data_IF_133902496141
#
_entry.id   IF_133902496141
#
_cell.length_a   1.000
_cell.length_b   1.000
_cell.length_c   1.000
_cell.angle_alpha   90.00
_cell.angle_beta   90.00
_cell.angle_gamma   90.00
#
_symmetry.space_group_name_H-M   'P 1'
#
loop_
_entity.id
_entity.type
_entity.pdbx_description
1 polymer ?
#
# COMPACT_ATOMS: atom_id res chain seq x y z
N UNK A 1 -2.65 29.83 -16.76
CA UNK A 1 -2.63 28.32 -16.10
C UNK A 1 -1.28 27.66 -15.74
N UNK A 2 -1.20 26.96 -14.63
CA UNK A 2 0.03 26.34 -14.20
C UNK A 2 0.03 25.02 -15.10
N UNK A 3 1.56 24.27 -15.58
CA UNK A 3 1.24 22.97 -16.19
C UNK A 3 0.74 21.64 -15.51
N UNK A 4 0.47 21.69 -14.37
CA UNK A 4 0.33 21.01 -13.59
C UNK A 4 -1.66 20.75 -13.23
N UNK A 5 -2.04 22.24 -13.50
CA UNK A 5 -3.44 22.05 -13.56
C UNK A 5 -3.73 21.33 -14.66
N UNK A 6 -3.36 22.04 -15.58
CA UNK A 6 -3.78 21.49 -16.82
C UNK A 6 -3.99 19.87 -17.21
N UNK A 7 -2.50 19.47 -16.35
CA UNK A 7 -2.32 18.00 -16.54
C UNK A 7 -3.20 17.18 -16.14
N UNK A 8 -3.70 18.32 -14.61
CA UNK A 8 -5.02 17.44 -13.86
C UNK A 8 -6.50 17.42 -14.27
N UNK A 9 -6.25 18.79 -15.30
CA UNK A 9 -7.75 19.27 -16.21
C UNK A 9 -8.14 17.73 -17.18
N UNK A 10 -6.55 17.62 -17.81
CA UNK A 10 -6.87 16.40 -18.87
C UNK A 10 -6.97 15.10 -18.65
N UNK A 11 -6.27 14.98 -17.51
CA UNK A 11 -6.99 13.65 -16.92
C UNK A 11 -8.15 13.60 -16.47
N UNK A 12 -8.65 14.28 -15.97
CA UNK A 12 -10.08 14.71 -15.48
C UNK A 12 -10.89 14.26 -16.70
N UNK A 13 -10.61 15.07 -17.92
CA UNK A 13 -11.44 15.20 -19.32
C UNK A 13 -11.25 13.61 -19.73
N UNK A 14 -10.02 13.05 -19.51
CA UNK A 14 -9.46 11.52 -19.73
C UNK A 14 -10.62 10.24 -18.91
N UNK A 15 -11.30 10.66 -18.04
CA UNK A 15 -12.05 9.70 -17.01
C UNK A 15 -11.33 9.08 -15.88
N UNK A 16 -9.87 9.89 -15.53
CA UNK A 16 -9.30 9.98 -13.90
C UNK A 16 -10.18 10.57 -13.04
N UNK A 17 -9.61 10.32 -11.69
CA UNK A 17 -9.87 10.98 -10.80
C UNK A 17 -8.68 11.54 -10.09
N UNK A 18 -8.36 13.17 -10.41
CA UNK A 18 -6.86 13.25 -9.90
C UNK A 18 -7.43 13.98 -8.48
N UNK A 19 -6.36 13.55 -7.69
CA UNK A 19 -5.94 14.06 -6.30
C UNK A 19 -4.74 15.00 -6.26
N UNK A 20 -5.09 16.12 -4.88
CA UNK A 20 -3.72 16.58 -4.68
C UNK A 20 -2.93 16.46 -3.81
N UNK A 21 -1.74 16.12 -4.00
CA UNK A 21 -0.93 15.21 -2.62
C UNK A 21 0.20 16.30 -2.71
N UNK A 22 0.79 15.74 -1.57
CA UNK A 22 1.68 16.40 -0.39
C UNK A 22 2.84 15.01 -0.87
N UNK A 23 3.55 15.40 -2.02
CA UNK A 23 4.59 13.94 -2.49
C UNK A 23 3.92 12.67 -3.08
N UNK A 24 3.48 12.09 -2.08
CA UNK A 24 2.90 11.11 -1.71
C UNK A 24 1.59 10.65 -1.26
N UNK A 25 1.06 11.42 -0.47
CA UNK A 25 0.43 11.82 0.15
C UNK A 25 -1.11 12.76 0.37
N UNK A 26 -2.24 12.24 -0.10
CA UNK A 26 -3.34 13.14 -0.37
C UNK A 26 -3.84 14.26 0.87
N UNK A 27 -3.89 15.54 0.12
CA UNK A 27 -3.44 16.24 1.56
C UNK A 27 -5.34 16.43 1.99
N UNK A 28 -5.90 16.20 1.45
CA UNK A 28 -7.64 16.39 1.04
C UNK A 28 -8.64 16.00 1.63
N UNK A 29 -8.86 16.01 3.26
CA UNK A 29 -9.42 14.96 3.69
C UNK A 29 -11.40 14.04 3.16
N UNK A 30 -11.26 13.39 3.34
CA UNK A 30 -12.52 12.58 2.82
C UNK A 30 -12.12 12.48 1.34
N UNK A 31 -10.93 12.36 1.17
CA UNK A 31 -10.87 11.66 -0.55
C UNK A 31 -11.29 10.48 -1.23
N UNK A 32 -11.10 9.33 0.06
CA UNK A 32 -11.79 8.68 -0.62
C UNK A 32 -13.26 8.01 -1.61
N UNK A 33 -13.96 8.93 -1.11
CA UNK A 33 -15.54 8.90 -1.03
C UNK A 33 -15.45 10.35 -2.12
N UNK A 34 -14.46 11.46 -2.41
CA UNK A 34 -14.29 12.61 -3.30
C UNK A 34 -14.77 11.93 -4.80
N UNK A 35 -15.29 12.70 -5.43
CA UNK A 35 -15.43 13.07 -6.94
C UNK A 35 -15.12 14.61 -7.19
N UNK A 36 -13.95 14.45 -7.51
CA UNK A 36 -13.40 15.85 -8.25
C UNK A 36 -14.29 16.42 -9.32
N UNK A 37 -14.53 17.42 -9.45
CA UNK A 37 -14.91 18.24 -11.11
C UNK A 37 -13.58 19.29 -11.52
N UNK A 38 -14.37 19.79 -12.17
CA UNK A 38 -13.40 20.77 -13.02
C UNK A 38 -13.16 21.84 -12.17
N UNK A 39 -13.72 22.68 -12.06
CA UNK A 39 -13.71 23.85 -10.88
C UNK A 39 -13.38 23.67 -9.70
N UNK A 40 -13.01 22.59 -8.73
CA UNK A 40 -12.39 21.85 -7.85
C UNK A 40 -11.00 22.01 -8.27
N UNK A 41 -10.56 21.81 -8.83
CA UNK A 41 -9.71 21.32 -9.94
C UNK A 41 -8.17 22.65 -10.30
N UNK A 42 -9.32 23.63 -11.07
CA UNK A 42 -9.11 24.84 -11.64
C UNK A 42 -8.83 25.55 -9.75
N UNK A 43 -9.26 24.96 -8.55
CA UNK A 43 -8.81 25.41 -7.11
C UNK A 43 -7.38 25.67 -6.96
N UNK A 44 -6.78 24.66 -6.88
CA UNK A 44 -5.47 24.23 -6.89
C UNK A 44 -4.70 24.84 -7.82
N UNK A 45 -4.85 25.89 -8.79
CA UNK A 45 -3.58 26.44 -9.17
C UNK A 45 -2.70 27.12 -8.60
N UNK A 46 -3.11 27.48 -7.53
CA UNK A 46 -1.94 27.88 -6.41
C UNK A 46 -1.21 26.84 -5.56
N UNK A 47 -1.50 25.68 -5.86
CA UNK A 47 -0.37 24.50 -5.40
C UNK A 47 0.13 24.15 -6.38
N UNK A 48 1.11 24.55 -7.18
CA UNK A 48 2.15 23.92 -8.11
C UNK A 48 2.79 23.39 -7.60
N UNK A 49 3.85 23.62 -6.67
CA UNK A 49 4.35 22.57 -6.06
C UNK A 49 3.64 21.13 -5.28
N UNK A 50 2.98 21.44 -5.13
CA UNK A 50 2.32 19.93 -5.05
C UNK A 50 2.07 19.11 -5.97
N UNK A 51 1.92 17.38 -5.75
CA UNK A 51 2.08 16.40 -6.72
C UNK A 51 0.50 15.94 -7.00
N UNK A 52 0.12 15.36 -8.28
CA UNK A 52 -0.73 14.89 -8.49
C UNK A 52 -1.06 13.26 -8.02
N UNK A 53 -1.37 12.88 -7.45
CA UNK A 53 -2.62 11.62 -7.52
C UNK A 53 -3.83 11.04 -8.61
N UNK A 54 -3.42 9.85 -8.34
CA UNK A 54 -4.84 8.89 -9.04
C UNK A 54 -5.33 8.21 -8.52
N UNK A 55 -6.68 8.77 -8.15
CA UNK A 55 -7.51 7.50 -7.27
C UNK A 55 -7.58 6.24 -7.81
N UNK A 56 -7.66 5.36 -7.51
CA UNK A 56 -7.65 4.07 -8.21
C UNK A 56 -8.88 3.31 -8.11
N UNK A 57 -10.05 3.80 -8.23
CA UNK A 57 -11.43 3.26 -8.64
C UNK A 57 -12.19 2.47 -9.78
N UNK A 58 -13.17 1.62 -9.50
CA UNK A 58 -13.95 1.30 -10.74
C UNK A 58 -13.09 0.10 -11.32
N UNK A 59 -12.02 -0.09 -12.54
CA UNK A 59 -11.50 -1.31 -12.90
C UNK A 59 -10.06 -0.70 -13.03
N UNK A 60 -9.91 0.64 -12.57
CA UNK A 60 -8.14 1.00 -12.76
C UNK A 60 -7.39 0.04 -11.42
N UNK A 61 -5.81 -0.28 -11.59
CA UNK A 61 -5.42 -1.52 -11.00
C UNK A 61 -3.68 -0.11 -11.65
N UNK A 62 -2.89 -0.82 -10.55
CA UNK A 62 -1.40 -0.09 -10.88
C UNK A 62 -0.69 -1.64 -10.46
N UNK A 63 0.40 -2.37 -11.14
CA UNK A 63 1.68 -2.73 -10.36
C UNK A 63 2.51 -1.43 -10.70
N UNK A 64 3.37 -1.77 -8.72
CA UNK A 64 4.18 -0.78 -8.48
C UNK A 64 5.37 -1.46 -8.33
N UNK A 65 6.58 -1.28 -9.37
CA UNK A 65 7.98 -1.90 -9.18
C UNK A 65 8.81 -1.54 -8.27
N UNK A 66 9.08 -1.16 -7.13
CA UNK A 66 9.77 -0.71 -6.19
C UNK A 66 11.19 -1.14 -6.08
N UNK A 67 11.39 -1.56 -7.27
CA UNK A 67 12.95 -2.36 -7.28
C UNK A 67 13.98 -1.53 -7.71
N UNK A 68 15.22 -1.27 -7.46
CA UNK A 68 16.30 -0.56 -7.53
C UNK A 68 17.26 -0.78 -8.66
N UNK A 69 17.24 -2.60 -8.88
CA UNK A 69 17.52 -3.14 -9.81
C UNK A 69 17.54 -2.96 -10.75
N UNK A 70 18.07 -2.58 -12.11
CA UNK A 70 17.33 -2.42 -13.45
C UNK A 70 17.52 -3.90 -14.34
N UNK A 71 18.16 -4.91 -14.03
CA UNK A 71 17.68 -5.45 -14.77
C UNK A 71 17.05 -6.82 -13.77
N UNK A 72 16.40 -6.47 -12.60
CA UNK A 72 15.34 -7.06 -12.32
C UNK A 72 14.14 -6.98 -13.02
N UNK A 73 14.14 -5.26 -12.99
CA UNK A 73 12.56 -4.86 -13.55
C UNK A 73 12.81 -4.94 -14.94
N UNK A 74 13.95 -5.51 -15.88
CA UNK A 74 14.30 -5.49 -17.07
C UNK A 74 13.18 -6.86 -17.34
N UNK A 75 13.82 -7.92 -16.47
CA UNK A 75 13.41 -9.57 -16.64
C UNK A 75 12.27 -9.65 -16.22
N UNK A 76 11.62 -9.04 -15.18
CA UNK A 76 9.95 -8.84 -15.16
C UNK A 76 9.27 -8.33 -16.24
N UNK A 77 9.93 -7.44 -16.32
CA UNK A 77 9.21 -6.33 -17.79
C UNK A 77 9.01 -7.35 -19.17
N UNK A 78 10.22 -7.98 -18.85
CA UNK A 78 9.78 -8.76 -20.32
C UNK A 78 9.24 -9.87 -20.32
N UNK A 79 9.40 -11.02 -19.08
CA UNK A 79 8.40 -12.15 -18.69
C UNK A 79 6.96 -11.90 -18.79
N UNK A 80 6.36 -10.79 -18.00
CA UNK A 80 5.04 -10.34 -18.13
C UNK A 80 4.31 -9.68 -19.52
N UNK A 81 5.46 -9.26 -20.57
CA UNK A 81 5.11 -8.35 -21.58
C UNK A 81 5.04 -9.83 -22.61
N UNK A 82 5.86 -11.30 -22.37
CA UNK A 82 5.12 -12.50 -22.84
C UNK A 82 3.75 -12.80 -22.78
N UNK A 83 3.76 -12.47 -21.71
CA UNK A 83 1.53 -13.39 -21.14
C UNK A 83 1.28 -12.07 -21.78
N UNK A 84 1.46 -10.77 -21.17
CA UNK A 84 0.51 -9.54 -21.21
C UNK A 84 1.68 -8.45 -22.46
N UNK A 85 1.33 -8.58 -23.13
CA UNK A 85 2.25 -7.45 -24.35
C UNK A 85 1.32 -6.58 -24.49
N UNK A 86 -0.46 -6.06 -24.58
CA UNK A 86 -0.95 -5.06 -24.31
C UNK A 86 -0.60 -4.25 -23.35
N UNK A 87 0.10 -4.84 -22.19
CA UNK A 87 0.14 -3.86 -20.98
C UNK A 87 1.41 -2.74 -21.07
N UNK A 88 2.51 -3.30 -22.23
CA UNK A 88 3.54 -2.27 -22.33
C UNK A 88 3.17 -1.68 -24.12
N UNK A 89 2.39 -2.56 -24.55
CA UNK A 89 1.94 -1.60 -25.86
C UNK A 89 0.93 -0.30 -25.88
N UNK A 90 -0.22 -0.46 -24.36
CA UNK A 90 -1.16 0.35 -24.79
C UNK A 90 -0.92 0.72 -23.00
N UNK A 91 -0.41 0.18 -21.70
CA UNK A 91 -0.77 0.54 -20.88
C UNK A 91 0.45 1.85 -20.50
N UNK A 92 0.06 2.57 -19.36
CA UNK A 92 0.66 3.92 -18.78
C UNK A 92 2.05 3.07 -17.84
N UNK A 93 3.07 3.99 -17.99
CA UNK A 93 4.64 3.49 -17.53
C UNK A 93 5.03 4.92 -16.80
N UNK A 94 4.58 4.88 -15.69
CA UNK A 94 5.75 5.87 -15.40
C UNK A 94 6.65 5.32 -14.24
N UNK A 95 7.77 6.55 -14.22
CA UNK A 95 9.08 6.16 -13.79
C UNK A 95 9.46 7.15 -12.97
N UNK A 96 10.14 6.85 -11.72
CA UNK A 96 10.73 8.07 -10.63
C UNK A 96 12.37 7.53 -10.56
N UNK A 97 13.38 8.13 -10.34
CA UNK A 97 14.72 8.29 -9.94
C UNK A 97 15.19 7.03 -10.10
N UNK A 98 15.89 6.62 -10.81
CA UNK A 98 16.58 5.02 -11.08
C UNK A 98 15.48 4.13 -12.17
N UNK A 99 15.69 2.92 -11.19
CA UNK A 99 15.32 1.77 -12.25
C UNK A 99 13.37 1.67 -11.65
N UNK A 100 12.95 1.90 -10.69
CA UNK A 100 11.70 1.99 -9.86
C UNK A 100 10.41 2.54 -11.34
N UNK A 101 9.51 1.75 -11.43
CA UNK A 101 8.43 1.45 -12.47
C UNK A 101 7.28 1.48 -11.95
N UNK A 102 6.09 2.03 -12.23
CA UNK A 102 4.77 1.67 -12.10
C UNK A 102 4.43 1.43 -13.59
N UNK A 103 3.36 -0.10 -13.77
CA UNK A 103 2.49 -0.22 -14.84
C UNK A 103 0.79 0.11 -14.60
N UNK A 104 -0.13 1.25 -15.24
CA UNK A 104 -1.03 1.43 -14.98
C UNK A 104 -1.89 0.80 -16.22
N UNK A 105 -2.92 0.35 -15.81
CA UNK A 105 -3.61 -0.52 -17.09
C UNK A 105 -5.96 -0.44 -15.97
N UNK A 106 -6.30 -1.32 -17.03
CA UNK A 106 -7.30 -1.50 -16.47
C UNK A 106 -7.45 -2.90 -15.65
N UNK A 107 -8.33 -3.58 -14.99
CA UNK A 107 -8.77 -4.86 -14.59
C UNK A 107 -9.99 -5.28 -14.33
N UNK A 108 -10.35 -6.53 -15.11
CA UNK A 108 -11.65 -7.12 -15.28
C UNK A 108 -12.42 -7.18 -13.64
N UNK A 109 -11.62 -7.62 -12.70
CA UNK A 109 -12.30 -7.75 -11.64
C UNK A 109 -11.56 -6.77 -10.42
N UNK A 110 -12.35 -6.06 -9.97
CA UNK A 110 -11.42 -4.98 -8.94
C UNK A 110 -10.96 -6.28 -7.61
N UNK A 111 -9.71 -5.44 -7.35
CA UNK A 111 -9.30 -6.83 -5.92
C UNK A 111 -8.57 -5.69 -4.91
N UNK A 112 -7.99 -5.94 -4.15
CA UNK A 112 -7.30 -5.33 -2.83
C UNK A 112 -5.89 -5.63 -3.36
N UNK A 113 -5.28 -4.82 -2.73
CA UNK A 113 -3.30 -5.06 -2.73
C UNK A 113 -2.82 -6.42 -2.91
N UNK A 114 -2.15 -7.08 -4.19
CA UNK A 114 -1.50 -8.02 -3.67
C UNK A 114 0.25 -7.30 -3.58
N UNK A 115 0.82 -8.17 -2.79
CA UNK A 115 2.42 -7.67 -3.19
C UNK A 115 2.83 -9.30 -3.21
N UNK A 116 4.09 -8.86 -4.02
CA UNK A 116 5.34 -10.16 -3.64
C UNK A 116 6.20 -10.39 -2.32
N UNK A 117 7.10 -11.43 -1.84
CA UNK A 117 8.11 -11.14 -0.93
C UNK A 117 8.59 -9.75 -1.35
N UNK A 118 9.70 -9.41 0.03
CA UNK A 118 10.26 -8.43 0.23
C UNK A 118 11.35 -9.14 0.21
N UNK A 119 12.24 -8.69 -0.96
CA UNK A 119 14.17 -8.85 -1.31
C UNK A 119 14.73 -8.04 -0.85
N UNK A 120 16.00 -8.67 -0.63
CA UNK A 120 17.26 -8.13 -0.14
C UNK A 120 18.44 -8.66 -1.08
N UNK A 121 19.33 -8.08 -1.60
CA UNK A 121 21.05 -8.39 -1.39
C UNK A 121 21.81 -8.15 -0.24
N UNK A 122 22.60 -8.52 0.66
CA UNK A 122 23.82 -8.41 1.67
C UNK A 122 23.33 -9.00 2.67
N UNK A 123 24.32 -9.04 3.65
CA UNK A 123 24.58 -9.37 5.07
C UNK A 123 23.64 -9.39 6.18
N UNK A 124 22.88 -8.01 5.88
CA UNK A 124 22.04 -7.71 7.00
C UNK A 124 20.67 -6.91 6.33
N UNK A 125 19.75 -7.61 6.44
CA UNK A 125 18.49 -7.13 5.80
C UNK A 125 17.60 -5.51 6.91
N UNK A 126 18.47 -5.13 7.63
CA UNK A 126 17.79 -4.41 8.67
C UNK A 126 19.00 -2.89 8.43
N UNK A 127 19.91 -3.43 7.56
CA UNK A 127 20.71 -1.78 7.26
C UNK A 127 20.07 -1.46 6.58
N UNK A 128 20.21 0.08 6.72
CA UNK A 128 18.64 0.98 5.70
C UNK A 128 20.21 1.52 4.52
N UNK A 129 21.12 1.16 4.38
CA UNK A 129 21.83 1.14 3.21
C UNK A 129 21.81 0.01 2.34
N UNK A 130 20.74 -1.04 2.26
CA UNK A 130 20.42 -2.27 1.45
C UNK A 130 19.53 -1.96 0.82
N UNK A 131 19.09 -1.72 0.02
CA UNK A 131 18.11 -1.48 -1.14
C UNK A 131 16.90 -3.22 -0.97
N UNK A 132 15.19 -2.85 -0.78
CA UNK A 132 14.73 -3.63 -0.77
C UNK A 132 13.76 -3.28 -2.03
N UNK A 133 13.66 -4.83 -2.61
CA UNK A 133 12.74 -4.66 -3.83
C UNK A 133 11.35 -5.59 -3.30
N UNK A 134 10.51 -5.02 -3.81
CA UNK A 134 9.12 -5.21 -3.48
C UNK A 134 8.59 -5.39 -4.90
N UNK A 135 7.68 -5.31 -5.29
CA UNK A 135 6.24 -5.67 -6.49
C UNK A 135 4.99 -5.70 -5.65
N UNK A 136 4.44 -4.64 -5.40
CA UNK A 136 3.15 -4.48 -5.05
C UNK A 136 1.96 -4.18 -6.48
N UNK A 137 0.46 -4.93 -6.43
CA UNK A 137 -0.07 -4.12 -7.28
C UNK A 137 -1.78 -4.03 -6.56
N UNK A 138 -2.04 -2.67 -6.55
CA UNK A 138 -2.86 -2.08 -5.86
C UNK A 138 -3.94 -2.24 -7.27
N UNK A 139 -5.28 -2.71 -6.68
CA UNK A 139 -6.68 -2.49 -7.04
C UNK A 139 -7.53 -1.52 -6.81
N UNK A 140 -8.81 -1.39 -7.19
CA UNK A 140 -9.81 -0.37 -6.90
C UNK A 140 -10.19 -1.01 -5.10
N UNK A 141 -10.36 -2.16 -4.79
CA UNK A 141 -10.82 -2.70 -3.16
C UNK A 141 -10.20 -2.35 -2.64
N UNK A 142 -10.78 -1.60 -1.68
CA UNK A 142 -10.21 -0.55 -0.57
C UNK A 142 -10.01 1.59 -0.91
N UNK A 143 -9.49 1.98 0.15
CA UNK A 143 -8.97 3.25 -0.57
C UNK A 143 -7.70 3.08 -0.50
N UNK A 144 -7.50 3.21 -2.18
CA UNK A 144 -6.11 3.59 -2.91
C UNK A 144 -6.51 4.61 -3.70
N UNK A 145 -4.87 5.16 -3.39
CA UNK A 145 -4.07 6.21 -4.47
C UNK A 145 -2.68 6.13 -4.87
N UNK A 146 -2.92 6.57 -6.11
CA UNK A 146 -1.71 6.35 -6.75
C UNK A 146 -0.87 7.33 -7.30
N UNK A 147 0.39 7.82 -6.78
CA UNK A 147 1.18 9.40 -7.36
C UNK A 147 1.60 9.29 -8.91
N UNK A 148 1.37 10.20 -9.55
CA UNK A 148 1.52 9.81 -10.71
C UNK A 148 2.23 11.27 -11.27
N UNK A 149 1.61 12.19 -11.30
CA UNK A 149 2.85 14.06 -11.91
C UNK A 149 3.61 14.49 -10.31
N UNK A 150 4.16 15.05 -10.67
CA UNK A 150 5.33 16.32 -9.72
C UNK A 150 5.94 15.83 -8.74
N UNK A 151 6.36 16.17 -7.64
CA UNK A 151 7.15 16.13 -6.61
C UNK A 151 7.05 14.50 -5.99
N UNK A 152 7.88 13.10 -5.63
CA UNK A 152 8.24 12.08 -5.46
C UNK A 152 8.98 12.32 -3.92
N UNK A 153 9.94 12.98 -3.82
CA UNK A 153 10.80 13.52 -2.82
C UNK A 153 11.10 14.68 -2.75
N UNK A 154 11.35 14.99 -1.66
CA UNK A 154 12.23 16.67 -0.81
C UNK A 154 13.55 16.17 0.21
N UNK A 155 14.46 16.91 -0.38
CA UNK A 155 15.55 16.78 0.87
C UNK A 155 14.70 17.68 2.10
N UNK A 156 15.89 17.84 2.84
CA UNK A 156 15.81 18.21 4.30
C UNK A 156 15.72 20.01 4.08
N UNK A 157 15.70 20.48 2.80
CA UNK A 157 15.56 22.22 2.54
C UNK A 157 14.37 22.14 2.26
N UNK A 158 13.56 21.38 1.95
CA UNK A 158 12.74 21.23 0.62
C UNK A 158 12.47 21.20 -0.53
N UNK A 159 13.43 20.95 -1.21
CA UNK A 159 14.30 21.15 -2.58
C UNK A 159 13.75 19.76 -3.22
N UNK A 160 13.07 19.61 -4.45
CA UNK A 160 12.22 18.61 -4.97
C UNK A 160 13.84 17.48 -5.47
N UNK A 161 13.70 16.87 -4.99
CA UNK A 161 15.47 15.89 -5.42
C UNK A 161 14.56 14.86 -6.21
N UNK A 162 13.39 14.51 -6.33
CA UNK A 162 13.34 13.52 -7.42
C UNK A 162 11.25 13.90 -8.48
N UNK A 163 11.42 13.24 -8.94
CA UNK A 163 10.09 13.79 -9.90
C UNK A 163 9.13 12.41 -10.28
N UNK A 164 8.31 11.85 -10.58
CA UNK A 164 7.14 11.08 -11.06
C UNK A 164 7.36 11.76 -12.88
N UNK A 165 7.35 10.61 -14.03
CA UNK A 165 7.16 11.11 -14.78
C UNK A 165 7.08 9.87 -15.85
N UNK A 166 6.90 10.06 -16.66
CA UNK A 166 5.60 8.97 -17.99
C UNK A 166 6.95 8.81 -19.02
N UNK A 167 7.10 7.40 -19.63
CA UNK A 167 7.57 6.94 -20.45
C UNK A 167 6.76 7.68 -21.77
N UNK A 168 7.52 7.70 -23.33
CA UNK A 168 7.27 7.87 -24.51
C UNK A 168 5.65 8.84 -24.57
N UNK A 169 5.92 9.95 -23.75
CA UNK A 169 4.77 10.96 -23.76
C UNK A 169 3.21 10.22 -23.80
N UNK A 170 2.89 8.93 -23.32
CA UNK A 170 1.64 8.62 -23.00
C UNK A 170 1.84 9.24 -21.00
N UNK A 171 0.40 9.51 -20.80
CA UNK A 171 0.31 9.56 -19.50
C UNK A 171 -1.31 9.54 -19.06
N UNK A 172 -1.65 9.86 -17.81
CA UNK A 172 -3.13 10.15 -18.00
C UNK A 172 -3.60 11.36 -18.42
N UNK A 173 -2.66 12.48 -18.49
CA UNK A 173 -3.07 13.41 -19.46
C UNK A 173 -2.91 13.29 -20.83
N UNK A 174 -2.85 12.05 -21.75
CA UNK A 174 -2.83 12.52 -22.85
C UNK A 174 -3.54 11.03 -23.09
N UNK A 175 -3.44 10.14 -22.27
CA UNK A 175 -4.18 8.63 -22.74
C UNK A 175 -5.48 8.97 -21.97
N UNK A 176 -6.93 8.44 -22.64
CA UNK A 176 -8.31 8.19 -22.37
C UNK A 176 -8.06 7.28 -21.56
N UNK A 177 -8.70 7.03 -20.17
CA UNK A 177 -8.62 5.34 -19.08
C UNK A 177 -9.29 4.54 -20.13
N UNK A 178 -10.37 4.66 -21.18
CA UNK A 178 -11.25 3.27 -21.66
C UNK A 178 -10.01 2.90 -22.97
N UNK A 179 -9.02 3.27 -22.76
CA UNK A 179 -8.17 3.17 -24.03
C UNK A 179 -6.93 2.05 -23.07
N UNK A 180 -6.75 2.16 -21.96
CA UNK A 180 -5.88 1.25 -21.07
C UNK A 180 -6.19 -0.21 -21.67
N UNK A 181 -5.00 -1.05 -21.46
CA UNK A 181 -5.63 -2.59 -21.59
C UNK A 181 -6.30 -3.17 -20.69
N UNK A 182 -7.55 -3.77 -20.78
CA UNK A 182 -7.94 -4.69 -19.86
C UNK A 182 -7.47 -6.02 -19.50
N UNK A 183 -6.68 -6.06 -18.21
CA UNK A 183 -6.08 -7.09 -18.01
C UNK A 183 -7.18 -8.14 -16.50
N UNK A 184 -6.84 -9.35 -16.85
CA UNK A 184 -7.44 -10.28 -16.19
C UNK A 184 -6.68 -9.78 -14.50
N UNK A 185 -7.42 -9.81 -13.36
CA UNK A 185 -7.12 -10.09 -12.28
C UNK A 185 -5.22 -11.09 -12.19
N UNK A 186 -5.77 -12.03 -12.65
CA UNK A 186 -4.72 -13.20 -12.23
C UNK A 186 -3.02 -12.69 -12.85
N UNK A 187 -3.61 -11.57 -13.86
CA UNK A 187 -1.96 -11.20 -14.41
C UNK A 187 -1.36 -10.23 -13.29
N UNK A 188 -2.11 -9.49 -12.53
CA UNK A 188 -1.50 -8.53 -10.91
C UNK A 188 -0.75 -9.69 -10.21
N UNK A 189 -1.36 -11.22 -9.83
CA UNK A 189 -0.67 -12.19 -9.04
C UNK A 189 0.49 -12.53 -9.66
N UNK A 190 0.34 -12.69 -11.25
CA UNK A 190 1.47 -13.81 -11.38
C UNK A 190 2.27 -12.49 -11.59
N UNK A 191 2.34 -10.67 -11.35
CA UNK A 191 3.42 -10.03 -11.81
C UNK A 191 4.48 -10.45 -10.19
N UNK A 192 3.80 -10.67 -9.62
CA UNK A 192 4.11 -10.88 -7.75
C UNK A 192 4.72 -12.10 -8.24
N UNK A 193 4.25 -12.74 -8.26
CA UNK A 193 5.15 -14.32 -8.44
C UNK A 193 5.87 -14.67 -9.34
N UNK A 194 6.02 -13.86 -10.58
CA UNK A 194 7.38 -13.83 -11.39
C UNK A 194 8.36 -13.10 -10.52
N UNK A 195 8.04 -11.73 -9.83
CA UNK A 195 8.74 -11.21 -9.51
C UNK A 195 9.80 -11.95 -8.29
N UNK A 196 9.01 -12.84 -7.33
CA UNK A 196 9.60 -13.93 -6.36
C UNK A 196 10.42 -14.77 -7.21
N UNK A 197 10.10 -15.84 -8.36
CA UNK A 197 10.47 -16.48 -8.65
C UNK A 197 12.07 -15.73 -9.28
N UNK A 198 12.10 -14.36 -10.07
CA UNK A 198 13.33 -13.51 -10.75
C UNK A 198 13.98 -13.38 -9.31
N UNK A 199 14.01 -12.77 -8.44
CA UNK A 199 14.31 -12.52 -7.18
C UNK A 199 15.21 -13.75 -6.88
N UNK A 200 14.32 -14.57 -6.65
CA UNK A 200 15.05 -15.87 -5.95
C UNK A 200 16.47 -16.25 -6.83
N UNK A 201 15.83 -16.43 -8.00
CA UNK A 201 17.09 -17.16 -8.97
C UNK A 201 18.20 -16.10 -9.24
N UNK A 202 18.13 -14.48 -8.95
CA UNK A 202 19.21 -13.86 -8.98
C UNK A 202 19.97 -14.16 -7.36
N UNK A 203 19.72 -14.81 -6.85
CA UNK A 203 20.36 -15.24 -5.39
C UNK A 203 20.01 -13.82 -4.69
N UNK A 204 18.88 -13.33 -4.50
CA UNK A 204 18.69 -12.31 -3.30
C UNK A 204 17.77 -13.31 -2.46
N UNK A 205 17.96 -12.51 -1.22
CA UNK A 205 17.21 -13.31 -0.29
C UNK A 205 16.17 -13.00 0.69
N UNK A 206 15.12 -13.05 1.06
CA UNK A 206 13.95 -12.76 1.48
C UNK A 206 13.94 -12.06 2.86
N UNK A 207 13.21 -10.85 2.68
CA UNK A 207 13.56 -10.53 4.38
C UNK A 207 12.52 -11.12 5.10
N UNK A 208 13.01 -11.75 6.39
CA UNK A 208 12.07 -12.44 7.34
C UNK A 208 10.84 -11.61 8.29
N UNK A 209 9.82 -12.29 7.48
CA UNK A 209 9.12 -11.01 8.13
C UNK A 209 8.51 -9.98 7.52
N UNK A 210 8.36 -9.84 6.02
CA UNK A 210 8.33 -8.95 5.09
C UNK A 210 7.42 -9.60 4.10
N UNK A 211 7.07 -10.49 4.19
CA UNK A 211 6.09 -11.41 3.23
C UNK A 211 4.67 -10.82 3.33
N UNK A 212 3.87 -10.81 2.16
CA UNK A 212 2.16 -10.76 2.82
C UNK A 212 1.62 -12.19 1.85
N UNK A 213 2.35 -13.18 1.77
CA UNK A 213 1.58 -14.33 1.54
C UNK A 213 0.73 -14.37 2.85
N UNK A 214 -0.37 -14.91 2.98
CA UNK A 214 -1.69 -14.59 4.47
C UNK A 214 -0.39 -14.26 5.88
N UNK A 215 -0.58 -12.60 5.98
CA UNK A 215 0.06 -12.26 7.18
C UNK A 215 0.19 -13.69 7.98
N UNK A 216 1.22 -14.20 8.15
CA UNK A 216 1.27 -14.85 9.51
C UNK A 216 1.22 -14.10 10.46
N UNK A 217 0.40 -13.92 11.21
CA UNK A 217 -0.68 -13.43 12.12
C UNK A 217 0.43 -13.12 13.26
N UNK A 218 1.23 -12.71 13.60
CA UNK A 218 2.59 -12.92 14.60
C UNK A 218 1.47 -12.70 16.00
N UNK A 219 0.85 -13.24 16.44
CA UNK A 219 -0.11 -13.10 17.44
C UNK A 219 1.17 -12.74 18.84
N UNK A 220 1.67 -11.72 18.89
CA UNK A 220 2.02 -11.66 20.35
C UNK A 220 1.41 -11.31 21.18
N UNK A 221 1.44 -12.15 22.19
CA UNK A 221 0.70 -11.98 23.27
C UNK A 221 0.99 -10.47 24.15
N UNK A 222 -0.32 -9.78 24.51
CA UNK A 222 0.36 -9.05 25.58
C UNK A 222 -0.05 -8.99 26.55
N UNK A 223 0.60 -8.85 27.65
CA UNK A 223 0.33 -9.56 29.38
C UNK A 223 -0.72 -8.19 29.58
N UNK A 224 -1.75 -8.56 30.56
CA UNK A 224 -3.32 -8.03 31.21
C UNK A 224 -2.18 -6.76 31.38
N UNK A 225 -1.04 -6.54 32.27
CA UNK A 225 -0.17 -5.61 32.74
C UNK A 225 0.60 -4.57 31.76
N UNK A 226 0.32 -5.05 31.04
CA UNK A 226 1.21 -4.48 30.17
C UNK A 226 0.94 -3.15 29.39
N UNK A 227 1.76 -1.83 29.98
CA UNK A 227 1.44 -0.20 29.87
C UNK A 227 1.58 0.05 28.05
N UNK A 228 0.15 1.16 27.45
CA UNK A 228 0.29 1.31 26.32
C UNK A 228 0.04 2.61 26.22
N UNK A 229 1.07 3.54 25.96
CA UNK A 229 0.85 4.78 25.35
C UNK A 229 0.17 5.53 24.67
N UNK A 230 -1.21 5.72 25.54
CA UNK A 230 -2.11 6.27 23.82
C UNK A 230 -2.33 7.90 24.28
N UNK A 231 -2.26 8.13 22.76
CA UNK A 231 -2.51 9.20 21.94
C UNK A 231 -3.49 10.47 22.95
N UNK A 232 -4.82 9.84 23.19
CA UNK A 232 -5.86 10.47 23.89
C UNK A 232 -6.25 10.55 24.99
N UNK A 233 -5.44 9.29 25.91
CA UNK A 233 -5.75 9.16 27.42
C UNK A 233 -4.46 8.90 28.40
N UNK A 234 -3.17 9.28 27.60
CA UNK A 234 -1.80 8.81 28.32
C UNK A 234 -1.99 7.20 28.26
N UNK A 235 -0.81 6.79 29.53
CA UNK A 235 -0.65 5.38 29.85
C UNK A 235 -1.60 4.51 30.82
N UNK A 236 -2.46 3.38 29.66
CA UNK A 236 -3.08 2.23 30.41
C UNK A 236 -2.72 1.26 30.03
N UNK A 237 -2.76 0.27 30.93
CA UNK A 237 -2.68 -1.26 30.80
C UNK A 237 -4.01 -1.59 29.84
N UNK A 238 -3.36 -3.26 29.81
CA UNK A 238 -4.40 -3.54 28.08
C UNK A 238 -5.26 -4.13 28.60
N UNK A 239 -5.74 -4.26 30.08
CA UNK A 239 -7.02 -4.41 30.90
C UNK A 239 -7.53 -3.04 30.72
N UNK A 240 -7.62 -2.07 30.74
CA UNK A 240 -8.13 -0.88 30.93
C UNK A 240 -8.02 -0.29 29.47
N UNK A 241 -7.47 -0.82 28.31
CA UNK A 241 -7.79 -0.24 27.01
C UNK A 241 -8.72 -1.01 26.28
N UNK A 242 -8.67 -2.52 26.85
CA UNK A 242 -9.65 -3.28 27.12
C UNK A 242 -11.18 -2.76 26.64
N UNK A 243 -11.46 -2.51 28.03
CA UNK A 243 -12.27 -2.02 28.45
C UNK A 243 -12.88 -0.56 27.85
N UNK A 244 -12.51 0.13 27.83
CA UNK A 244 -12.12 1.51 27.09
C UNK A 244 -12.49 1.33 25.69
N UNK A 245 -12.21 0.32 24.85
CA UNK A 245 -12.29 0.28 23.44
C UNK A 245 -13.80 -0.92 23.54
N UNK A 246 -14.28 -1.79 24.04
CA UNK A 246 -15.22 -1.99 24.34
C UNK A 246 -16.34 -1.43 24.85
N UNK A 247 -16.44 -0.55 25.48
CA UNK A 247 -17.22 0.48 26.32
C UNK A 247 -17.62 1.27 25.08
N UNK A 248 -16.38 2.18 24.45
CA UNK A 248 -16.69 3.20 23.94
C UNK A 248 -16.36 2.98 21.94
N UNK A 249 -16.16 2.12 21.38
CA UNK A 249 -15.76 1.08 20.41
C UNK A 249 -15.11 2.98 19.63
N UNK A 250 -14.00 3.19 20.39
CA UNK A 250 -13.58 4.62 19.24
C UNK A 250 -12.75 4.00 17.75
N UNK A 251 -13.21 4.83 17.12
CA UNK A 251 -12.84 5.00 15.65
C UNK A 251 -11.43 5.23 14.98
N UNK A 252 -10.89 5.51 15.76
CA UNK A 252 -9.22 6.36 15.76
C UNK A 252 -8.48 6.30 17.18
N UNK A 253 -8.64 5.13 17.58
CA UNK A 253 -8.02 5.16 18.67
C UNK A 253 -6.49 4.54 18.37
N UNK A 254 -5.28 5.80 18.80
CA UNK A 254 -4.07 5.32 18.39
C UNK A 254 -3.18 5.84 19.68
N UNK A 255 -1.98 4.68 19.80
CA UNK A 255 -1.39 4.37 20.86
C UNK A 255 0.45 4.60 20.22
N UNK A 256 1.52 4.46 21.04
CA UNK A 256 2.74 4.64 20.61
C UNK A 256 3.16 2.71 20.47
N UNK A 257 4.12 2.77 19.62
CA UNK A 257 5.04 1.25 20.16
C UNK A 257 6.04 0.86 21.12
N UNK A 258 6.13 1.57 22.32
CA UNK A 258 6.57 1.66 23.19
C UNK A 258 6.52 0.63 23.92
N UNK A 259 5.71 -0.28 23.92
CA UNK A 259 5.50 -1.75 24.81
C UNK A 259 5.99 -2.98 23.73
N UNK A 260 6.80 -2.64 23.05
CA UNK A 260 7.05 -3.77 21.88
C UNK A 260 8.41 -3.33 21.68
N UNK A 261 8.86 -1.64 21.15
CA UNK A 261 10.34 -0.93 20.93
C UNK A 261 10.31 0.24 21.47
N UNK A 262 11.26 0.48 22.54
CA UNK A 262 11.67 1.76 23.29
C UNK A 262 11.61 3.00 22.22
N UNK A 263 12.37 2.58 21.26
CA UNK A 263 12.73 3.59 20.36
C UNK A 263 10.84 4.52 19.46
N UNK A 264 10.48 3.47 19.61
CA UNK A 264 8.40 3.98 19.27
C UNK A 264 8.15 4.95 19.79
N UNK A 265 8.12 6.09 20.24
CA UNK A 265 7.88 6.99 21.49
C UNK A 265 6.40 7.63 21.04
N UNK A 266 6.34 7.80 19.17
CA UNK A 266 5.22 8.37 18.51
C UNK A 266 3.89 7.50 19.23
N UNK A 267 3.05 8.45 20.03
CA UNK A 267 1.20 7.99 20.26
C UNK A 267 0.53 7.83 18.82
N UNK A 268 0.70 8.43 17.62
CA UNK A 268 0.16 7.78 16.79
C UNK A 268 0.43 6.54 15.57
N UNK A 269 1.91 5.87 16.02
CA UNK A 269 1.88 5.16 15.16
C UNK A 269 0.88 3.68 14.98
N UNK A 270 0.65 3.44 16.26
CA UNK A 270 -0.74 1.82 16.55
C UNK A 270 -1.76 2.35 16.39
N UNK A 271 -2.75 1.30 15.53
CA UNK A 271 -4.07 1.89 15.27
C UNK A 271 -4.74 0.86 16.63
N UNK A 272 -5.41 1.40 17.44
CA UNK A 272 -6.30 0.07 18.42
C UNK A 272 -7.73 -0.31 17.90
N UNK A 273 -7.89 -1.44 17.87
CA UNK A 273 -9.16 -1.92 17.22
C UNK A 273 -9.71 -3.14 18.13
N UNK A 274 -10.88 -3.33 17.75
CA UNK A 274 -11.73 -4.30 18.92
C UNK A 274 -12.38 -5.16 17.44
N UNK A 275 -11.51 -6.54 17.11
CA UNK A 275 -12.21 -7.31 16.22
C UNK A 275 -12.93 -8.75 16.67
N UNK A 276 -12.89 -9.64 15.80
CA UNK A 276 -13.22 -10.74 15.98
C UNK A 276 -12.75 -11.66 17.43
N UNK A 277 -11.44 -11.18 17.25
CA UNK A 277 -10.40 -11.77 18.35
C UNK A 277 -10.36 -11.07 19.91
N UNK A 278 -10.76 -9.91 20.11
CA UNK A 278 -10.76 -9.00 21.33
C UNK A 278 -9.98 -8.03 20.78
N UNK A 279 -9.24 -7.32 21.69
CA UNK A 279 -8.46 -5.98 21.85
C UNK A 279 -7.07 -6.92 20.62
N UNK A 280 -7.22 -5.63 19.54
CA UNK A 280 -6.03 -5.43 18.27
C UNK A 280 -5.35 -4.39 18.24
N UNK A 281 -3.85 -4.57 18.91
CA UNK A 281 -3.06 -3.31 18.24
C UNK A 281 -2.38 -3.23 16.78
N UNK A 282 -2.64 -2.72 15.89
CA UNK A 282 -2.13 -2.70 14.92
C UNK A 282 -1.07 -1.64 14.32
N UNK A 283 0.25 -2.44 13.90
CA UNK A 283 1.14 -1.32 13.04
C UNK A 283 1.13 -0.99 12.20
N UNK A 284 0.93 0.02 11.54
CA UNK A 284 0.93 0.95 10.44
C UNK A 284 1.89 0.28 9.53
N UNK A 285 3.09 0.29 10.18
CA UNK A 285 4.55 0.37 9.33
C UNK A 285 4.94 -0.88 9.02
N UNK A 286 4.55 -1.83 10.17
CA UNK A 286 5.20 -3.17 10.13
C UNK A 286 3.99 -4.03 9.60
N UNK A 287 2.93 -3.66 9.65
CA UNK A 287 1.36 -4.15 9.42
C UNK A 287 1.90 -5.48 10.63
N UNK A 288 2.25 -5.54 11.55
CA UNK A 288 1.94 -6.36 12.33
C UNK A 288 0.63 -6.00 13.59
N UNK A 289 0.16 -7.44 13.78
CA UNK A 289 -0.84 -7.05 14.73
C UNK A 289 -0.64 -7.66 16.28
N UNK A 290 -0.74 -7.02 17.38
CA UNK A 290 -0.81 -7.93 18.85
C UNK A 290 -2.44 -8.69 19.33
N UNK A 291 -2.25 -9.26 19.69
CA UNK A 291 -3.84 -9.83 20.36
C UNK A 291 -3.52 -10.15 21.67
N UNK A 292 -4.46 -9.59 22.89
CA UNK A 292 -4.23 -10.09 23.79
C UNK A 292 -5.14 -11.55 23.78
N UNK A 293 -4.22 -12.62 23.97
CA UNK A 293 -4.72 -13.84 24.30
C UNK A 293 -5.91 -13.58 25.52
N UNK A 294 -7.18 -13.69 24.92
CA UNK A 294 -8.01 -14.33 26.39
C UNK A 294 -7.81 -15.83 26.73
N UNK A 295 -8.03 -16.26 27.92
CA UNK A 295 -7.98 -17.66 28.64
C UNK A 295 -8.88 -18.80 27.90
N UNK A 296 -8.44 -19.56 26.51
CA UNK A 296 -8.53 -20.77 25.82
C UNK A 296 -9.53 -20.12 25.29
N UNK A 297 -9.67 -20.76 23.62
CA UNK A 297 -10.43 -20.64 23.41
C UNK A 297 -11.89 -21.53 24.04
N UNK A 298 -13.18 -21.03 24.14
CA UNK A 298 -14.55 -21.28 24.24
C UNK A 298 -14.93 -22.66 23.50
N UNK A 299 -15.20 -24.21 24.31
CA UNK A 299 -15.18 -24.79 23.59
C UNK A 299 -16.24 -24.93 22.18
N UNK A 300 -17.28 -23.37 21.62
CA UNK A 300 -17.15 -23.35 20.58
C UNK A 300 -16.28 -23.22 19.82
N UNK A 301 -15.21 -22.59 20.06
CA UNK A 301 -13.98 -22.06 19.06
C UNK A 301 -13.52 -23.43 18.22
N UNK A 302 -13.06 -24.35 19.35
CA UNK A 302 -12.29 -26.08 19.39
C UNK A 302 -13.26 -26.64 18.88
N UNK A 303 -14.63 -26.08 18.64
CA UNK A 303 -15.92 -27.18 17.87
C UNK A 303 -15.88 -26.44 16.37
N UNK A 304 -15.91 -25.47 15.94
CA UNK A 304 -15.83 -24.84 14.72
C UNK A 304 -14.23 -24.91 14.24
N UNK A 305 -12.96 -24.76 14.67
CA UNK A 305 -12.54 -25.36 13.92
C UNK A 305 -12.71 -27.00 13.46
N UNK A 306 -12.97 -27.69 14.19
CA UNK A 306 -13.42 -29.13 14.23
C UNK A 306 -13.83 -29.34 12.74
N UNK A 307 -15.01 -28.40 12.61
CA UNK A 307 -15.94 -28.77 11.39
C UNK A 307 -15.12 -28.01 10.33
N UNK A 308 -14.35 -27.11 10.32
CA UNK A 308 -13.89 -26.93 9.31
C UNK A 308 -12.74 -28.03 8.95
N UNK A 309 -12.23 -28.30 9.53
CA UNK A 309 -11.22 -29.72 9.49
C UNK A 309 -12.09 -31.03 8.41
N UNK A 310 -13.38 -30.66 8.68
CA UNK A 310 -13.91 -31.84 8.33
C UNK A 310 -15.05 -31.57 6.42
N UNK A 311 -14.02 -31.55 5.69
CA UNK A 311 -14.36 -31.45 4.19
C UNK A 311 -16.05 -32.83 3.65
N UNK A 312 -16.98 -32.41 3.68
CA UNK A 312 -17.63 -33.36 3.56
C UNK A 312 -17.68 -33.86 1.68
N UNK A 313 -16.68 -33.56 1.15
CA UNK A 313 -16.77 -34.12 0.07
C UNK A 313 -15.54 -35.03 -0.35
N UNK A 314 -15.65 -36.23 -0.16
CA UNK A 314 -14.90 -37.58 -0.56
C UNK A 314 -16.14 -38.63 -0.97
#
# INVERSE_FOLDING_TARGET
MQERTAFRLAMLKNGFQPLLNDCKRPIEKGWPTRIVDEAEVRSWDRSALLSTGLKLDGDLAVIDVDVSDASLVKTLAGALGTSFPVLFEHGLVRHTGGAKEAWIARVDAPFRRLASRRWYRGSDPDDPAVPKHLVECFGSLGTRQFAVDGPHARNQAGEVVDEYRFAGGASPATTPRAALPLLPQAAYALACDLFDGIAQAAGFTVVKGGGHGEAELRRFELDADTEIETRDHGAMTVVELERLVRKQRPHDLRCSGTFHDPTRVRTDSHLINWGRHGLGIYDTMTETTWHRRTRAPSATFAFMEQLKGRNPLK
#
